data_IF_595593705464
#
_entry.id   IF_595593705464
#
_cell.length_a   1.000
_cell.length_b   1.000
_cell.length_c   1.000
_cell.angle_alpha   90.00
_cell.angle_beta   90.00
_cell.angle_gamma   90.00
#
_symmetry.space_group_name_H-M   'P 1'
#
loop_
_entity.id
_entity.type
_entity.pdbx_description
1 polymer ?
#
# COMPACT_ATOMS: atom_id res chain seq x y z
N UNK A 1 31.09 -21.05 30.57
CA UNK A 1 30.41 -20.85 29.35
C UNK A 1 29.86 -19.96 29.51
N UNK A 2 30.33 -18.81 28.68
CA UNK A 2 29.47 -17.67 28.19
C UNK A 2 27.61 -17.87 28.15
N UNK A 3 27.11 -16.81 28.69
CA UNK A 3 25.82 -16.99 28.80
C UNK A 3 24.95 -16.64 27.18
N UNK A 4 24.22 -17.49 26.48
CA UNK A 4 24.20 -17.05 25.08
C UNK A 4 23.51 -15.40 24.82
N UNK A 5 23.64 -14.71 24.51
CA UNK A 5 23.48 -13.71 24.00
C UNK A 5 21.94 -13.33 23.33
N UNK A 6 20.91 -12.87 23.89
CA UNK A 6 19.82 -12.93 23.44
C UNK A 6 19.38 -11.55 22.38
N UNK A 7 18.34 -11.56 21.81
CA UNK A 7 18.33 -10.11 20.95
C UNK A 7 16.42 -10.44 20.56
N UNK A 8 15.82 -9.35 20.86
CA UNK A 8 14.78 -9.17 20.91
C UNK A 8 14.17 -8.61 19.69
N UNK A 9 13.03 -8.91 18.64
CA UNK A 9 12.85 -8.85 17.50
C UNK A 9 11.57 -8.12 17.41
N UNK A 10 10.81 -7.63 16.96
CA UNK A 10 9.42 -6.46 16.43
C UNK A 10 9.26 -7.29 15.32
N UNK A 11 8.39 -8.37 15.46
CA UNK A 11 7.86 -8.94 14.41
C UNK A 11 6.32 -8.02 13.57
N UNK A 12 5.88 -7.65 14.39
CA UNK A 12 4.20 -6.76 13.93
C UNK A 12 4.98 -5.84 13.31
N UNK A 13 6.13 -5.10 13.50
CA UNK A 13 6.53 -3.40 13.13
C UNK A 13 6.35 -3.61 11.57
N UNK A 14 7.12 -4.60 10.44
CA UNK A 14 6.82 -4.49 9.35
C UNK A 14 5.77 -4.58 8.79
N UNK A 15 4.81 -5.48 9.52
CA UNK A 15 3.42 -5.93 9.45
C UNK A 15 2.58 -4.52 9.18
N UNK A 16 2.39 -4.12 10.39
CA UNK A 16 1.74 -2.61 10.49
C UNK A 16 2.56 -1.49 9.67
N UNK A 17 3.38 -1.60 9.37
CA UNK A 17 4.31 -0.72 7.88
C UNK A 17 4.24 -0.80 6.47
N UNK A 18 3.60 -1.66 6.06
CA UNK A 18 2.91 -2.53 5.13
C UNK A 18 1.73 -2.11 5.17
N UNK A 19 0.94 -2.69 6.22
CA UNK A 19 -0.77 -2.11 6.20
C UNK A 19 -0.57 -0.82 6.26
N UNK A 20 -0.27 0.32 6.73
CA UNK A 20 -0.05 2.11 6.52
C UNK A 20 0.01 2.28 5.18
N UNK A 21 1.14 1.73 4.73
CA UNK A 21 1.12 2.48 3.35
C UNK A 21 -0.15 1.58 2.15
N UNK A 22 -0.38 0.59 2.54
CA UNK A 22 -1.94 -0.32 1.81
C UNK A 22 -3.11 0.71 2.02
N UNK A 23 -2.85 1.39 2.79
CA UNK A 23 -4.66 1.48 3.69
C UNK A 23 -4.52 3.23 3.25
N UNK A 24 -3.02 4.01 3.24
CA UNK A 24 -2.77 5.38 3.03
C UNK A 24 -2.95 5.46 1.40
N UNK A 25 -2.13 4.53 0.59
CA UNK A 25 -2.42 4.96 -0.85
C UNK A 25 -3.42 4.01 -1.52
N UNK A 26 -4.06 2.91 -0.97
CA UNK A 26 -5.00 2.61 -1.22
C UNK A 26 -6.61 3.46 -0.77
N UNK A 27 -6.54 4.07 -0.03
CA UNK A 27 -7.43 5.06 0.05
C UNK A 27 -7.21 6.27 -0.38
N UNK A 28 -6.02 6.88 -0.62
CA UNK A 28 -6.03 8.07 -1.84
C UNK A 28 -6.26 7.57 -3.37
N UNK A 29 -5.66 6.26 -3.52
CA UNK A 29 -6.48 5.75 -5.05
C UNK A 29 -7.81 5.90 -5.35
N UNK A 30 -8.48 5.06 -3.86
CA UNK A 30 -10.02 5.14 -4.52
C UNK A 30 -10.84 6.45 -4.17
N UNK A 31 -10.09 7.16 -3.22
CA UNK A 31 -10.92 8.18 -3.13
C UNK A 31 -11.09 9.33 -4.57
N UNK A 32 -9.55 9.36 -4.96
CA UNK A 32 -9.19 9.56 -6.32
C UNK A 32 -9.87 8.98 -7.87
N UNK A 33 -10.39 7.66 -7.97
CA UNK A 33 -11.32 6.75 -8.48
C UNK A 33 -12.39 7.57 -8.61
N UNK A 34 -13.25 7.31 -7.10
CA UNK A 34 -14.66 7.97 -6.49
C UNK A 34 -14.66 9.51 -7.55
N UNK A 35 -13.62 10.11 -7.23
CA UNK A 35 -13.93 11.40 -7.88
C UNK A 35 -13.87 11.60 -9.46
N UNK A 36 -12.82 10.75 -10.12
CA UNK A 36 -13.30 10.70 -11.59
C UNK A 36 -14.08 10.11 -11.77
N UNK A 37 -14.66 9.41 -11.51
CA UNK A 37 -16.27 8.30 -11.37
C UNK A 37 -17.39 9.61 -11.51
N UNK A 38 -17.56 10.35 -10.89
CA UNK A 38 -18.81 10.77 -10.42
C UNK A 38 -18.59 12.82 -10.65
N UNK A 39 -16.82 13.45 -10.67
CA UNK A 39 -17.40 14.55 -10.40
C UNK A 39 -15.68 15.31 -11.43
N UNK A 40 -14.82 14.60 -11.47
CA UNK A 40 -13.62 14.94 -12.32
C UNK A 40 -13.50 14.64 -14.05
N UNK A 41 -12.92 15.38 -14.47
CA UNK A 41 -12.53 15.28 -15.74
C UNK A 41 -10.88 15.23 -16.42
N UNK A 42 -10.59 14.55 -17.12
CA UNK A 42 -9.28 15.52 -17.41
C UNK A 42 -8.38 15.85 -17.60
N UNK A 43 -7.76 16.66 -17.11
CA UNK A 43 -6.81 17.73 -17.21
C UNK A 43 -6.66 18.03 -18.95
N UNK A 44 -6.53 17.11 -19.77
CA UNK A 44 -6.25 16.98 -20.93
C UNK A 44 -7.93 18.08 -21.93
N UNK A 45 -8.81 18.32 -21.19
CA UNK A 45 -9.82 19.39 -21.56
C UNK A 45 -9.24 20.71 -21.46
N UNK A 46 -8.50 20.79 -20.76
CA UNK A 46 -7.81 22.11 -20.82
C UNK A 46 -6.80 22.96 -21.93
N UNK A 47 -6.66 21.71 -22.70
CA UNK A 47 -5.63 22.17 -23.89
C UNK A 47 -6.48 21.27 -25.19
N UNK A 48 -7.12 21.02 -25.05
CA UNK A 48 -8.30 20.11 -26.03
C UNK A 48 -9.22 21.30 -26.65
N UNK A 49 -9.52 21.57 -27.97
CA UNK A 49 -10.03 22.49 -28.97
C UNK A 49 -11.76 22.38 -28.73
N UNK A 50 -12.28 21.13 -27.68
CA UNK A 50 -13.38 20.81 -27.48
C UNK A 50 -13.46 19.54 -26.27
N UNK A 51 -14.26 19.34 -24.76
CA UNK A 51 -14.39 18.52 -24.14
C UNK A 51 -14.75 17.32 -24.55
N UNK A 52 -13.74 16.49 -24.12
CA UNK A 52 -13.54 15.03 -24.05
C UNK A 52 -12.52 14.94 -25.59
N UNK A 53 -12.24 15.50 -26.13
CA UNK A 53 -11.38 15.38 -27.81
C UNK A 53 -10.74 14.46 -27.52
N UNK A 54 -9.69 14.54 -26.50
CA UNK A 54 -8.59 13.77 -26.64
C UNK A 54 -8.72 12.60 -25.61
N UNK A 55 -8.86 12.75 -24.61
CA UNK A 55 -9.21 11.38 -23.79
C UNK A 55 -11.27 10.93 -23.60
N UNK A 56 -12.02 10.41 -24.37
CA UNK A 56 -13.26 9.96 -24.37
C UNK A 56 -13.59 9.43 -23.20
N UNK A 57 -14.79 10.01 -22.85
CA UNK A 57 -15.41 9.66 -21.76
C UNK A 57 -15.42 8.36 -21.17
N UNK A 58 -15.52 7.62 -21.66
CA UNK A 58 -15.37 6.04 -21.84
C UNK A 58 -14.19 5.58 -21.38
N UNK A 59 -13.12 6.37 -22.07
CA UNK A 59 -11.59 5.67 -21.38
C UNK A 59 -11.30 6.63 -19.88
N UNK A 60 -11.93 7.24 -19.97
CA UNK A 60 -11.65 8.16 -18.36
C UNK A 60 -12.45 7.38 -17.27
N UNK A 61 -13.77 7.03 -17.76
CA UNK A 61 -14.53 5.85 -16.72
C UNK A 61 -14.12 4.76 -16.56
N UNK A 62 -13.55 3.97 -17.73
CA UNK A 62 -12.81 3.00 -17.17
C UNK A 62 -11.08 3.22 -16.39
N UNK A 63 -10.87 4.30 -16.76
CA UNK A 63 -9.85 4.87 -15.76
C UNK A 63 -9.77 5.13 -14.12
N UNK A 64 -11.28 5.81 -13.98
CA UNK A 64 -10.94 6.27 -12.65
C UNK A 64 -11.95 4.55 -12.17
N UNK A 65 -12.29 3.98 -12.91
CA UNK A 65 -13.05 2.60 -12.14
C UNK A 65 -11.90 1.70 -12.11
N UNK A 66 -10.41 1.48 -12.88
CA UNK A 66 -9.35 0.59 -12.23
C UNK A 66 -9.12 1.50 -11.17
N UNK A 67 -8.85 2.87 -10.64
CA UNK A 67 -8.38 3.33 -9.95
C UNK A 67 -8.91 3.28 -8.28
N UNK A 68 -10.01 2.94 -8.57
CA UNK A 68 -10.96 2.99 -7.42
C UNK A 68 -10.79 1.39 -7.60
N UNK A 69 -10.75 0.27 -8.16
CA UNK A 69 -10.82 -1.25 -7.69
C UNK A 69 -9.31 -1.51 -7.29
N UNK A 70 -8.49 -0.55 -8.17
CA UNK A 70 -7.15 -1.07 -7.21
C UNK A 70 -6.64 -0.18 -5.81
N UNK A 71 -7.18 0.52 -5.85
CA UNK A 71 -7.38 1.18 -4.39
C UNK A 71 -7.80 0.07 -3.31
N UNK A 72 -9.07 0.05 -3.70
CA UNK A 72 -10.22 -0.92 -2.80
C UNK A 72 -9.13 -2.42 -2.92
N UNK A 73 -8.47 -2.92 -3.61
CA UNK A 73 -7.92 -4.07 -3.28
C UNK A 73 -6.56 -3.92 -2.43
N UNK A 74 -5.99 -2.79 -2.56
CA UNK A 74 -4.86 -2.31 -1.83
C UNK A 74 -5.60 -2.59 -0.06
N UNK A 75 -6.53 -1.37 -0.22
CA UNK A 75 -7.80 -1.19 1.20
C UNK A 75 -7.60 -2.60 1.90
N UNK A 76 -7.80 -3.88 0.98
CA UNK A 76 -8.48 -4.53 1.43
C UNK A 76 -7.34 -5.94 2.28
N UNK A 77 -6.10 -5.97 1.12
CA UNK A 77 -4.56 -5.96 1.34
C UNK A 77 -4.21 -5.35 2.92
N UNK A 78 -4.59 -4.20 3.23
CA UNK A 78 -3.85 -3.62 3.96
C UNK A 78 -4.47 -4.31 5.56
N UNK A 79 -6.35 -4.42 5.36
CA UNK A 79 -6.68 -4.47 6.11
C UNK A 79 -6.80 -5.91 6.63
N UNK A 80 -6.34 -6.88 5.51
CA UNK A 80 -6.37 -8.27 6.00
C UNK A 80 -4.83 -8.63 6.20
N UNK A 81 -3.66 -7.83 6.68
CA UNK A 81 -2.26 -7.87 7.21
C UNK A 81 -2.76 -7.30 8.56
N UNK A 82 -3.63 -6.38 8.59
CA UNK A 82 -4.17 -5.84 10.15
C UNK A 82 -4.68 -7.07 11.30
N UNK A 83 -5.47 -7.59 10.22
CA UNK A 83 -5.93 -8.56 10.56
C UNK A 83 -4.97 -9.72 11.07
N UNK A 84 -4.64 -10.17 10.47
CA UNK A 84 -3.42 -11.72 10.84
C UNK A 84 -2.38 -11.04 11.68
N UNK A 85 -2.46 -9.47 11.44
CA UNK A 85 -1.18 -9.16 12.84
C UNK A 85 -1.71 -9.69 14.31
N UNK A 86 -2.78 -9.99 14.43
CA UNK A 86 -3.43 -10.16 16.01
C UNK A 86 -2.95 -11.45 16.32
N UNK A 87 -2.61 -12.24 15.30
CA UNK A 87 -1.71 -13.67 15.74
C UNK A 87 -0.71 -13.80 15.92
N UNK A 88 0.22 -12.71 15.46
CA UNK A 88 1.54 -12.42 15.80
C UNK A 88 2.20 -11.87 17.11
N UNK A 89 2.52 -12.67 17.99
CA UNK A 89 3.38 -11.95 18.82
C UNK A 89 4.02 -10.89 18.92
N UNK A 90 4.04 -9.87 19.74
CA UNK A 90 4.62 -8.47 19.25
C UNK A 90 6.01 -8.76 19.32
N UNK A 91 6.80 -9.43 20.01
CA UNK A 91 8.06 -9.43 20.26
C UNK A 91 8.39 -10.70 20.26
N UNK A 92 9.74 -11.44 19.71
CA UNK A 92 10.27 -12.79 20.18
C UNK A 92 11.89 -12.23 20.65
N UNK A 93 11.64 -13.30 21.32
CA UNK A 93 13.44 -13.60 21.82
C UNK A 93 14.11 -14.55 21.10
N UNK A 94 15.35 -14.35 20.19
CA UNK A 94 15.73 -15.31 19.45
C UNK A 94 17.47 -15.13 19.89
N UNK A 95 18.30 -16.16 20.25
CA UNK A 95 19.59 -16.07 20.08
C UNK A 95 20.24 -15.36 18.84
N UNK A 96 21.46 -14.53 19.32
CA UNK A 96 21.91 -13.70 18.36
C UNK A 96 22.47 -14.87 17.55
N UNK A 97 22.40 -14.75 16.07
CA UNK A 97 23.07 -15.26 15.58
C UNK A 97 24.04 -14.24 14.52
N UNK A 98 25.20 -14.40 14.20
CA UNK A 98 25.83 -13.69 13.83
C UNK A 98 25.59 -13.62 12.28
N UNK A 99 26.17 -12.36 11.93
CA UNK A 99 25.21 -12.46 10.31
C UNK A 99 26.40 -12.95 9.57
N UNK A 100 25.93 -14.31 8.79
CA UNK A 100 26.66 -14.81 7.75
C UNK A 100 27.35 -14.20 7.10
N UNK A 101 26.60 -12.80 6.38
CA UNK A 101 27.16 -11.84 5.32
C UNK A 101 27.27 -11.00 5.99
N UNK A 102 29.19 -9.94 5.71
CA UNK A 102 29.44 -8.97 5.84
C UNK A 102 29.27 -7.76 5.05
N UNK A 103 28.74 -7.66 4.06
CA UNK A 103 28.37 -6.95 3.23
C UNK A 103 29.60 -5.89 2.82
N UNK A 104 30.29 -5.31 3.90
CA UNK A 104 31.40 -4.03 4.10
C UNK A 104 32.68 -4.75 4.51
N UNK A 105 33.57 -5.83 3.83
CA UNK A 105 34.89 -5.74 4.31
C UNK A 105 35.68 -5.27 2.93
#
# INVERSE_FOLDING_TARGET
MEPPVTERIKIRGLGRLAAAIFIGWGGLTALKGLYDLFIGEPEANLYAPAPWAFVTREAWLRYGGFELAYGLACLALGWAVLRYLRFLPETVERERQDPEFQLFE
#
